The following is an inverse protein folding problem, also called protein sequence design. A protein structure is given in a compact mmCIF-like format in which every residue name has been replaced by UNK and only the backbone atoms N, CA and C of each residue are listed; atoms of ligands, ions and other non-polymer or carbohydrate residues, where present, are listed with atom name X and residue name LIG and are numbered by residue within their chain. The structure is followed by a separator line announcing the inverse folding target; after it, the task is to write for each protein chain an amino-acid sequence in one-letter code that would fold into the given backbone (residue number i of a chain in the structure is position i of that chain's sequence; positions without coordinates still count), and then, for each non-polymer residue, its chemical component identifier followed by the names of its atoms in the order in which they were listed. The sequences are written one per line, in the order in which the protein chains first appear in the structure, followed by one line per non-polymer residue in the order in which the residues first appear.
data_IF_899963675501
#
_entry.id   IF_899963675501
#
_cell.length_a   1.000
_cell.length_b   1.000
_cell.length_c   1.000
_cell.angle_alpha   90.00
_cell.angle_beta   90.00
_cell.angle_gamma   90.00
#
_symmetry.space_group_name_H-M   'P 1'
#
loop_
_entity.id
_entity.type
_entity.pdbx_description
1 polymer ?
#
# COMPACT_ATOMS: atom_id res chain seq x y z
N UNK A 1 -50.47 19.22 50.09
CA UNK A 1 -48.98 18.45 49.75
C UNK A 1 -49.22 17.54 48.50
N UNK A 2 -49.30 18.28 47.18
CA UNK A 2 -49.01 17.61 46.35
C UNK A 2 -47.79 17.51 45.88
N UNK A 3 -46.91 16.23 45.93
CA UNK A 3 -45.95 16.05 45.41
C UNK A 3 -46.75 15.65 43.67
N UNK A 4 -45.98 16.84 43.43
CA UNK A 4 -46.04 16.47 41.25
C UNK A 4 -44.59 15.85 41.14
N UNK A 5 -44.87 14.49 41.00
CA UNK A 5 -43.50 13.86 40.26
C UNK A 5 -42.99 14.30 39.09
N UNK A 6 -41.37 14.49 38.91
CA UNK A 6 -40.94 15.24 38.17
C UNK A 6 -40.17 14.28 37.16
N UNK A 7 -41.28 13.10 37.49
CA UNK A 7 -40.66 11.77 36.55
C UNK A 7 -40.51 11.75 34.61
N UNK A 8 -40.97 12.16 34.27
CA UNK A 8 -41.08 12.49 32.80
C UNK A 8 -39.91 13.64 32.03
N UNK A 9 -39.80 14.44 33.18
CA UNK A 9 -38.16 15.43 32.72
C UNK A 9 -37.20 14.03 33.01
N UNK A 10 -37.13 13.29 34.45
CA UNK A 10 -36.40 12.48 34.52
C UNK A 10 -35.66 11.33 32.91
N UNK A 11 -37.05 10.99 32.98
CA UNK A 11 -37.59 9.78 31.91
C UNK A 11 -36.97 10.25 30.16
N UNK A 12 -37.24 12.05 29.93
CA UNK A 12 -36.52 12.49 28.40
C UNK A 12 -34.63 12.24 28.55
N UNK A 13 -34.26 12.95 29.98
CA UNK A 13 -33.18 13.09 30.47
C UNK A 13 -32.23 11.64 29.95
N UNK A 14 -32.97 10.67 30.45
CA UNK A 14 -32.41 9.56 30.26
C UNK A 14 -32.83 8.57 28.60
N UNK A 15 -33.33 9.58 28.20
CA UNK A 15 -33.87 8.72 26.76
C UNK A 15 -32.73 9.33 26.05
N UNK A 16 -32.89 10.95 26.23
CA UNK A 16 -31.87 11.94 25.43
C UNK A 16 -29.86 11.13 25.70
N UNK A 17 -29.87 10.71 26.86
CA UNK A 17 -28.98 10.12 27.58
C UNK A 17 -28.08 8.68 26.45
N UNK A 18 -29.17 7.84 26.77
CA UNK A 18 -29.62 6.93 25.83
C UNK A 18 -28.72 7.12 24.49
N UNK A 19 -30.03 7.87 23.75
CA UNK A 19 -29.65 8.17 22.20
C UNK A 19 -28.30 8.69 22.05
N UNK A 20 -27.56 9.10 22.60
CA UNK A 20 -26.10 10.07 22.83
C UNK A 20 -25.83 9.24 23.03
N UNK A 21 -25.65 8.24 23.59
CA UNK A 21 -24.59 7.05 24.24
C UNK A 21 -24.41 5.67 23.14
N UNK A 22 -25.81 5.64 22.29
CA UNK A 22 -26.33 4.88 21.12
C UNK A 22 -25.31 5.46 19.45
N UNK A 23 -25.96 6.69 19.45
CA UNK A 23 -25.23 7.64 18.23
C UNK A 23 -23.71 7.51 18.24
N UNK A 24 -22.96 7.68 19.85
CA UNK A 24 -21.94 7.48 20.15
C UNK A 24 -20.69 6.35 19.74
N UNK A 25 -21.84 5.12 20.06
CA UNK A 25 -21.56 4.28 20.15
C UNK A 25 -21.62 3.66 18.28
N UNK A 26 -22.45 3.94 18.02
CA UNK A 26 -22.60 3.92 16.26
C UNK A 26 -22.39 4.38 15.19
N UNK A 27 -20.95 5.59 16.04
CA UNK A 27 -20.41 6.54 15.58
C UNK A 27 -18.58 6.04 15.67
N UNK A 28 -18.73 5.32 16.88
CA UNK A 28 -17.11 4.41 17.05
C UNK A 28 -17.51 2.96 16.16
N UNK A 29 -18.14 2.64 16.00
CA UNK A 29 -18.67 1.39 15.01
C UNK A 29 -18.45 1.64 13.76
N UNK A 30 -19.30 2.73 12.72
CA UNK A 30 -19.09 2.47 11.71
C UNK A 30 -17.84 3.30 11.16
N UNK A 31 -16.96 3.51 12.07
CA UNK A 31 -15.33 3.79 11.85
C UNK A 31 -14.52 2.77 12.43
N UNK A 32 -14.94 1.48 12.37
CA UNK A 32 -14.08 0.83 12.99
C UNK A 32 -13.63 1.10 14.53
N UNK A 33 -13.51 2.18 14.99
CA UNK A 33 -13.12 2.58 15.93
C UNK A 33 -12.14 3.75 15.64
N UNK A 34 -11.78 3.77 17.30
CA UNK A 34 -11.22 4.91 16.95
C UNK A 34 -9.32 4.93 16.93
N UNK A 35 -9.00 5.14 15.66
CA UNK A 35 -7.72 4.88 15.06
C UNK A 35 -6.29 6.02 16.33
N UNK A 36 -6.57 7.25 16.88
CA UNK A 36 -5.92 7.88 17.23
C UNK A 36 -5.74 7.60 18.76
N UNK A 37 -6.60 6.42 19.51
CA UNK A 37 -6.56 6.21 20.18
C UNK A 37 -5.43 4.85 20.56
N UNK A 38 -5.19 4.62 19.46
CA UNK A 38 -4.86 3.24 19.33
C UNK A 38 -3.27 3.50 19.31
N UNK A 39 -2.55 4.70 18.60
CA UNK A 39 -1.50 5.32 18.59
C UNK A 39 -1.10 6.03 20.08
N UNK A 40 -1.89 6.53 21.06
CA UNK A 40 -1.93 7.42 22.35
C UNK A 40 -1.88 6.44 23.50
N UNK A 41 -2.12 4.97 23.19
CA UNK A 41 -2.69 4.12 24.47
C UNK A 41 -1.46 2.88 24.16
N UNK A 42 -1.43 2.23 23.26
CA UNK A 42 -0.77 1.16 22.54
C UNK A 42 0.78 1.45 22.78
N UNK A 43 1.68 0.94 23.60
CA UNK A 43 3.21 1.31 24.40
C UNK A 43 3.39 0.00 22.73
N UNK A 44 4.53 0.91 22.00
CA UNK A 44 5.11 -0.01 21.41
C UNK A 44 6.47 -0.42 21.52
N UNK A 45 7.09 -1.44 21.38
CA UNK A 45 8.55 -2.39 21.78
C UNK A 45 9.64 -1.29 21.11
N UNK A 46 10.31 -1.26 21.66
CA UNK A 46 11.31 -0.23 21.13
C UNK A 46 12.24 -0.61 19.86
N UNK A 47 12.27 -1.87 19.38
CA UNK A 47 12.03 -2.03 17.98
C UNK A 47 10.86 -2.24 17.03
N UNK A 48 9.47 -2.18 17.23
CA UNK A 48 8.96 -1.47 16.60
C UNK A 48 8.67 -0.58 16.42
N UNK A 49 9.12 0.91 17.28
CA UNK A 49 8.40 2.33 16.97
C UNK A 49 8.74 2.81 15.40
N UNK A 50 10.42 1.85 14.72
CA UNK A 50 10.34 2.57 13.38
C UNK A 50 9.64 2.10 12.10
N UNK A 51 8.67 0.71 12.97
CA UNK A 51 8.13 0.16 11.58
C UNK A 51 6.53 0.88 12.34
N UNK A 52 6.03 1.67 12.88
CA UNK A 52 5.13 2.70 12.90
C UNK A 52 5.19 3.99 12.65
N UNK A 53 6.69 4.36 12.79
CA UNK A 53 7.02 5.67 12.47
C UNK A 53 6.40 5.64 10.75
N UNK A 54 5.58 6.98 10.51
CA UNK A 54 5.28 7.38 9.01
C UNK A 54 7.15 7.85 8.12
N UNK A 55 7.16 7.01 6.84
CA UNK A 55 7.73 6.88 5.94
C UNK A 55 8.53 8.40 5.72
N UNK A 56 7.62 9.34 5.93
CA UNK A 56 7.93 11.12 5.64
C UNK A 56 8.58 11.87 7.13
N UNK A 57 8.15 11.15 8.07
CA UNK A 57 8.64 12.07 9.26
C UNK A 57 10.29 10.84 9.32
N UNK A 58 10.87 10.00 8.89
CA UNK A 58 11.98 9.42 9.17
C UNK A 58 13.43 9.96 8.97
N UNK A 59 13.28 11.08 8.14
CA UNK A 59 13.96 11.97 7.34
C UNK A 59 15.12 11.33 6.64
N UNK A 60 14.91 10.53 6.04
CA UNK A 60 15.45 9.66 5.14
C UNK A 60 15.23 9.87 3.49
N UNK A 61 15.13 10.66 3.31
CA UNK A 61 14.80 11.39 1.84
C UNK A 61 16.15 11.54 1.46
N UNK A 62 17.16 10.66 0.45
CA UNK A 62 17.89 11.53 -0.12
C UNK A 62 17.25 12.20 -1.34
N UNK A 63 17.45 13.61 -1.26
CA UNK A 63 17.04 14.23 -2.12
C UNK A 63 17.82 14.21 -3.54
N UNK A 64 17.46 13.05 -4.92
CA UNK A 64 17.75 13.37 -5.83
C UNK A 64 17.06 14.48 -7.08
N UNK A 65 17.31 14.35 -8.39
CA UNK A 65 17.00 14.92 -9.23
C UNK A 65 15.12 14.51 -9.00
N UNK A 66 14.62 15.37 -9.15
CA UNK A 66 12.97 15.65 -8.59
C UNK A 66 12.14 15.86 -10.10
N UNK A 67 12.67 15.10 -11.37
CA UNK A 67 12.25 15.10 -12.48
C UNK A 67 12.21 13.63 -13.05
N UNK A 68 11.03 13.18 -13.28
CA UNK A 68 10.02 13.28 -12.68
C UNK A 68 10.28 13.22 -11.30
N UNK A 69 8.59 13.09 -10.21
CA UNK A 69 8.69 12.84 -8.57
C UNK A 69 7.90 12.00 -8.23
N UNK A 70 7.56 11.52 -7.14
CA UNK A 70 6.45 11.17 -6.92
C UNK A 70 5.22 12.46 -6.25
N UNK A 71 4.20 12.26 -6.37
CA UNK A 71 3.15 13.33 -6.48
C UNK A 71 2.17 13.01 -5.29
N UNK A 72 2.33 13.72 -4.43
CA UNK A 72 0.42 14.00 -3.65
C UNK A 72 -0.03 14.99 -3.63
N UNK A 73 -1.14 15.21 -3.13
CA UNK A 73 -1.86 16.19 -3.94
C UNK A 73 -1.55 17.62 -3.18
N UNK A 74 -0.53 17.60 -1.83
CA UNK A 74 -0.01 19.07 -1.31
C UNK A 74 1.45 18.59 -0.98
N UNK A 75 2.45 17.33 -1.71
CA UNK A 75 3.62 17.33 -1.42
C UNK A 75 4.55 16.82 -2.84
N UNK A 76 5.33 17.09 -3.12
CA UNK A 76 6.26 16.28 -4.20
C UNK A 76 7.25 15.55 -3.32
N UNK A 77 7.78 14.45 -3.67
CA UNK A 77 8.51 13.16 -3.08
C UNK A 77 9.68 13.09 -4.13
N UNK A 78 10.87 13.43 -4.06
CA UNK A 78 12.19 13.21 -4.78
C UNK A 78 13.11 12.10 -4.28
N UNK A 79 12.84 10.93 -4.16
CA UNK A 79 13.57 9.19 -3.94
C UNK A 79 14.12 9.12 -4.92
N UNK A 80 15.66 9.16 -3.93
CA UNK A 80 16.63 8.21 -5.31
C UNK A 80 17.51 7.65 -4.19
N UNK A 81 17.95 6.39 -4.63
CA UNK A 81 18.78 5.58 -4.06
C UNK A 81 20.67 6.14 -3.88
N UNK A 82 20.45 7.26 -4.99
CA UNK A 82 22.06 8.04 -5.18
C UNK A 82 21.27 9.30 -6.11
N UNK A 83 21.96 10.32 -4.85
CA UNK A 83 21.18 11.67 -5.25
C UNK A 83 21.64 12.12 -6.53
N UNK A 84 23.44 12.11 -7.13
CA UNK A 84 23.55 12.89 -8.35
C UNK A 84 23.75 11.56 -9.19
N UNK A 85 23.23 10.35 -9.84
CA UNK A 85 23.54 9.79 -10.31
C UNK A 85 22.17 9.64 -11.34
N UNK A 86 22.05 9.00 -12.84
CA UNK A 86 21.02 9.27 -13.52
C UNK A 86 19.93 7.47 -13.40
N UNK A 87 19.23 7.66 -12.89
CA UNK A 87 18.61 6.15 -12.48
C UNK A 87 18.06 5.04 -13.43
N UNK A 88 18.67 3.80 -13.22
CA UNK A 88 18.67 3.12 -14.17
C UNK A 88 16.99 2.34 -13.65
N UNK A 89 16.95 1.90 -12.48
CA UNK A 89 15.74 1.48 -12.52
C UNK A 89 14.65 1.92 -11.12
N UNK A 90 13.29 2.00 -11.90
CA UNK A 90 11.87 2.76 -11.46
C UNK A 90 11.21 2.01 -10.44
N UNK A 91 10.55 2.22 -9.33
CA UNK A 91 9.16 1.75 -8.66
C UNK A 91 8.29 2.90 -9.41
N UNK A 92 7.55 2.23 -10.02
CA UNK A 92 6.29 3.25 -10.55
C UNK A 92 5.05 2.88 -10.25
N UNK A 93 4.65 3.73 -9.31
CA UNK A 93 3.00 3.22 -9.16
C UNK A 93 2.26 4.36 -7.77
N UNK A 94 1.52 3.64 -6.76
CA UNK A 94 0.95 4.54 -6.40
C UNK A 94 1.37 5.06 -4.98
N UNK A 95 0.80 5.19 -4.13
CA UNK A 95 0.91 4.71 -2.31
C UNK A 95 1.99 3.08 -2.32
N UNK A 96 1.14 2.12 -2.58
CA UNK A 96 1.94 1.52 -2.66
C UNK A 96 3.41 1.18 -3.34
N UNK A 97 4.05 1.88 -4.49
CA UNK A 97 4.95 2.00 -4.89
C UNK A 97 6.19 2.39 -4.14
N UNK A 98 5.50 3.55 -3.61
CA UNK A 98 6.07 4.30 -1.88
C UNK A 98 6.68 3.45 -0.53
N UNK A 99 5.56 2.51 -0.84
CA UNK A 99 6.46 1.68 0.37
C UNK A 99 7.53 0.44 -0.14
N UNK A 100 7.09 0.32 -1.40
CA UNK A 100 7.69 -1.27 -1.98
C UNK A 100 9.21 -0.38 -2.21
N UNK A 101 9.67 0.95 -2.70
CA UNK A 101 10.29 1.24 -3.24
C UNK A 101 11.40 0.95 -2.05
N UNK A 102 11.28 0.91 -0.55
CA UNK A 102 12.49 0.46 0.30
C UNK A 102 13.51 -0.51 -0.17
N UNK A 103 12.15 -1.47 0.41
CA UNK A 103 13.06 -2.64 -0.37
C UNK A 103 13.57 -3.02 -1.18
N UNK A 104 13.02 -2.21 -2.40
CA UNK A 104 13.76 -2.56 -3.84
C UNK A 104 14.78 -1.78 -4.09
N UNK A 105 14.64 -0.12 -3.53
CA UNK A 105 16.06 0.35 -3.37
C UNK A 105 17.30 -0.55 -2.40
N UNK A 106 16.97 -0.98 -1.02
CA UNK A 106 17.93 -1.43 -0.48
C UNK A 106 18.31 -2.86 -1.39
N UNK A 107 17.68 -3.91 -1.96
CA UNK A 107 18.36 -4.60 -2.08
C UNK A 107 18.62 -4.37 -4.42
N UNK A 108 18.54 -3.21 -4.70
CA UNK A 108 18.72 -3.75 -6.23
C UNK A 108 20.20 -2.52 -6.13
N UNK A 109 19.96 -1.21 -5.03
CA UNK A 109 21.12 -0.40 -5.11
C UNK A 109 22.43 -1.15 -4.49
N UNK A 110 22.76 -2.49 -3.79
CA UNK A 110 23.61 -3.10 -3.48
C UNK A 110 24.54 -3.66 -4.73
N UNK A 111 23.34 -3.79 -5.70
CA UNK A 111 24.01 -4.46 -6.98
C UNK A 111 24.60 -3.17 -8.33
N UNK A 112 25.02 -1.88 -7.75
CA UNK A 112 25.31 -0.77 -8.45
C UNK A 112 24.00 -0.29 -9.43
N UNK A 113 22.56 -0.80 -8.93
CA UNK A 113 21.61 0.28 -9.87
C UNK A 113 21.05 1.24 -8.96
N UNK A 114 20.83 2.97 -9.78
CA UNK A 114 20.32 3.92 -9.17
C UNK A 114 18.46 3.16 -9.29
N UNK A 115 17.87 3.68 -7.94
CA UNK A 115 16.93 3.30 -7.83
C UNK A 115 15.93 4.87 -7.27
N UNK A 116 14.94 5.06 -8.36
CA UNK A 116 14.06 5.73 -8.27
C UNK A 116 12.81 5.84 -8.07
N UNK A 117 11.97 6.02 -7.11
CA UNK A 117 10.32 6.40 -6.72
C UNK A 117 9.70 7.78 -7.81
N UNK A 118 8.64 6.91 -8.25
CA UNK A 118 8.09 7.86 -9.46
C UNK A 118 6.67 7.32 -9.10
N UNK A 119 5.67 8.49 -9.18
CA UNK A 119 4.15 7.98 -8.90
C UNK A 119 3.42 9.15 -8.68
N UNK A 120 2.05 8.69 -8.24
CA UNK A 120 1.56 9.13 -7.55
C UNK A 120 0.34 8.49 -6.26
N UNK A 121 0.36 9.31 -5.30
CA UNK A 121 -0.57 8.99 -4.55
C UNK A 121 -1.99 9.58 -4.14
N UNK A 122 -2.60 8.74 -3.96
CA UNK A 122 -4.41 9.00 -3.50
C UNK A 122 -4.86 9.11 -5.29
N UNK A 123 -4.91 8.58 -6.01
CA UNK A 123 -5.44 7.95 -7.21
C UNK A 123 -5.44 6.43 -7.24
N UNK A 124 -6.08 6.40 -7.69
CA UNK A 124 -6.54 4.46 -8.09
C UNK A 124 -6.29 4.52 -9.47
N UNK A 125 -5.07 3.83 -9.38
CA UNK A 125 -3.93 3.53 -10.25
C UNK A 125 -4.76 2.80 -11.49
N UNK A 126 -4.36 3.68 -12.87
CA UNK A 126 -4.64 3.39 -13.45
C UNK A 126 -6.10 3.70 -14.18
N UNK A 127 -7.24 3.77 -13.24
CA UNK A 127 -8.18 3.86 -13.15
C UNK A 127 -9.12 5.10 -12.28
N UNK A 128 -8.82 6.55 -13.29
CA UNK A 128 -8.86 7.53 -12.96
C UNK A 128 -10.23 8.11 -12.68
N UNK A 129 -11.17 7.68 -13.70
CA UNK A 129 -12.74 7.84 -13.46
C UNK A 129 -12.95 9.50 -13.96
N UNK A 130 -12.10 10.12 -14.81
CA UNK A 130 -12.27 11.02 -15.56
C UNK A 130 -11.51 12.06 -14.61
N UNK A 131 -10.68 11.69 -13.12
CA UNK A 131 -9.84 12.78 -13.05
C UNK A 131 -8.42 13.52 -13.61
N UNK A 132 -8.74 14.04 -14.19
CA UNK A 132 -7.56 14.87 -15.59
C UNK A 132 -6.17 15.37 -14.54
N UNK A 133 -5.96 15.56 -13.63
CA UNK A 133 -5.20 15.53 -13.08
C UNK A 133 -4.10 14.34 -12.52
N UNK A 134 -4.93 13.11 -12.08
CA UNK A 134 -4.47 12.04 -12.25
C UNK A 134 -3.76 11.38 -13.38
N UNK A 135 -4.88 11.63 -14.08
CA UNK A 135 -4.46 11.08 -15.81
C UNK A 135 -3.34 11.46 -16.48
N UNK A 136 -3.61 12.91 -16.53
CA UNK A 136 -2.23 13.65 -17.26
C UNK A 136 -0.49 13.27 -16.69
N UNK A 137 -0.85 12.67 -14.59
CA UNK A 137 0.62 12.77 -14.04
C UNK A 137 0.93 11.49 -14.39
N UNK A 138 0.05 10.19 -14.66
CA UNK A 138 -0.16 9.27 -15.00
C UNK A 138 0.89 9.28 -16.45
N UNK A 139 -0.17 10.04 -17.42
CA UNK A 139 0.87 9.90 -18.69
C UNK A 139 1.98 10.31 -18.60
N UNK A 140 2.48 11.54 -18.01
CA UNK A 140 3.58 12.36 -18.07
C UNK A 140 4.69 11.28 -17.71
N UNK A 141 4.59 10.27 -16.82
CA UNK A 141 5.55 9.36 -15.82
C UNK A 141 5.51 8.53 -16.80
N UNK A 142 4.69 8.08 -17.64
CA UNK A 142 4.62 6.68 -18.51
C UNK A 142 5.62 7.20 -19.60
N UNK A 143 5.45 8.48 -20.43
CA UNK A 143 6.76 9.29 -21.47
C UNK A 143 7.73 8.79 -20.86
N UNK A 144 7.53 9.60 -19.93
CA UNK A 144 9.33 10.02 -19.60
C UNK A 144 10.11 8.27 -18.96
N UNK A 145 9.25 7.58 -18.57
CA UNK A 145 9.64 6.20 -18.68
C UNK A 145 10.33 5.25 -20.17
N UNK A 146 9.35 5.76 -20.86
CA UNK A 146 9.48 4.95 -22.05
C UNK A 146 10.27 6.10 -23.11
N UNK A 147 11.05 7.12 -22.74
CA UNK A 147 11.72 8.25 -23.79
C UNK A 147 13.15 8.27 -23.23
N UNK A 148 13.54 7.86 -21.91
CA UNK A 148 14.46 8.15 -21.16
C UNK A 148 15.36 6.79 -20.97
N UNK A 149 16.69 7.15 -22.07
CA UNK A 149 17.61 5.98 -22.29
C UNK A 149 18.10 5.67 -20.73
N UNK A 150 18.37 6.36 -20.10
CA UNK A 150 18.88 5.77 -18.84
C UNK A 150 17.84 4.98 -17.89
N UNK A 151 16.67 4.81 -18.30
CA UNK A 151 15.41 3.85 -17.70
C UNK A 151 15.55 2.53 -18.14
N UNK A 152 15.75 1.54 -17.86
CA UNK A 152 16.13 -0.08 -17.84
C UNK A 152 15.23 -1.00 -17.37
N UNK A 153 14.84 -0.82 -16.01
CA UNK A 153 14.28 -1.35 -14.91
C UNK A 153 12.92 -0.64 -14.67
N UNK A 154 11.63 -1.01 -14.72
CA UNK A 154 10.61 -0.49 -14.49
C UNK A 154 10.15 -1.49 -13.69
N UNK A 155 9.74 -1.30 -11.98
CA UNK A 155 9.05 -1.91 -11.22
C UNK A 155 7.36 -1.52 -10.97
N UNK A 156 5.95 -2.13 -11.80
CA UNK A 156 5.16 -1.36 -11.07
C UNK A 156 4.09 -1.52 -10.59
N UNK A 157 3.85 -1.27 -9.34
CA UNK A 157 3.80 -1.57 -8.16
C UNK A 157 2.07 -0.80 -7.59
N UNK A 158 1.39 -1.10 -7.82
CA UNK A 158 0.03 -0.54 -6.77
C UNK A 158 -0.97 -1.41 -5.91
N UNK A 159 -2.05 -0.73 -5.35
CA UNK A 159 -2.90 -1.03 -4.48
C UNK A 159 -4.07 -1.85 -5.17
N UNK A 160 -4.74 -2.76 -5.14
CA UNK A 160 -5.73 -3.46 -5.75
C UNK A 160 -6.37 -2.51 -6.24
N UNK A 161 -6.65 -2.48 -7.42
CA UNK A 161 -7.91 -1.64 -8.31
C UNK A 161 -8.94 -2.22 -8.60
N UNK A 162 -9.15 -3.49 -9.09
CA UNK A 162 -10.25 -4.55 -9.25
C UNK A 162 -10.37 -5.26 -8.42
N UNK A 163 -12.05 -4.99 -8.01
CA UNK A 163 -12.41 -6.08 -7.18
C UNK A 163 -13.33 -6.90 -7.80
N UNK A 164 -13.78 -8.15 -7.14
CA UNK A 164 -14.70 -8.92 -8.03
C UNK A 164 -16.58 -8.50 -7.89
N UNK A 165 -16.71 -7.17 -7.52
CA UNK A 165 -17.87 -6.45 -8.04
C UNK A 165 -17.79 -5.39 -8.83
N UNK A 166 -16.03 -4.67 -8.98
CA UNK A 166 -16.13 -3.76 -10.51
C UNK A 166 -16.90 -4.13 -11.64
N UNK A 167 -17.41 -2.65 -12.52
CA UNK A 167 -18.12 -2.69 -13.51
C UNK A 167 -17.21 -3.28 -15.04
N UNK A 168 -17.78 -4.05 -15.49
CA UNK A 168 -17.29 -4.16 -16.97
C UNK A 168 -16.42 -2.78 -17.61
N UNK A 169 -17.54 -1.38 -17.44
CA UNK A 169 -16.37 -0.38 -18.00
C UNK A 169 -15.14 -0.25 -16.98
N UNK A 170 -14.86 -0.31 -15.90
CA UNK A 170 -13.69 -0.25 -14.74
C UNK A 170 -12.53 -0.91 -15.61
N UNK A 171 -13.04 -2.51 -15.71
CA UNK A 171 -12.42 -3.45 -16.31
C UNK A 171 -11.64 -3.21 -17.15
N UNK A 172 -12.62 -2.75 -18.46
CA UNK A 172 -12.04 -2.54 -19.96
C UNK A 172 -11.07 -0.99 -19.58
N UNK A 173 -11.42 0.08 -18.66
CA UNK A 173 -10.43 0.92 -18.72
C UNK A 173 -9.25 0.72 -18.22
N UNK A 174 -9.29 0.27 -16.75
CA UNK A 174 -8.11 -0.19 -16.76
C UNK A 174 -7.40 -0.98 -17.28
N UNK A 175 -7.68 -1.95 -17.80
CA UNK A 175 -7.43 -3.01 -19.29
C UNK A 175 -6.26 -2.37 -20.34
N UNK A 176 -7.45 -1.42 -20.63
CA UNK A 176 -6.66 -0.99 -21.98
C UNK A 176 -5.70 0.32 -21.45
N UNK A 177 -5.80 1.05 -20.25
CA UNK A 177 -4.17 1.69 -20.46
C UNK A 177 -3.44 0.89 -20.00
N UNK A 178 -3.66 -0.06 -18.67
CA UNK A 178 -2.26 -0.85 -18.41
C UNK A 178 -1.84 -1.70 -19.56
N UNK A 179 -2.24 -2.35 -20.32
CA UNK A 179 -2.03 -2.71 -21.73
C UNK A 179 -0.83 -1.77 -22.57
N UNK A 180 -1.62 -0.42 -22.79
CA UNK A 180 -0.72 0.68 -23.45
C UNK A 180 0.08 0.85 -22.80
N UNK A 181 0.30 0.78 -21.44
CA UNK A 181 1.44 1.36 -20.73
C UNK A 181 2.15 0.61 -20.96
N UNK A 182 2.33 -0.74 -20.89
CA UNK A 182 3.13 -1.64 -21.05
C UNK A 182 3.88 -2.68 -22.02
N UNK A 183 2.62 -2.13 -23.52
CA UNK A 183 3.45 -2.03 -24.80
C UNK A 183 4.25 -0.78 -25.04
N UNK A 184 3.63 0.30 -24.67
CA UNK A 184 5.36 1.61 -24.82
C UNK A 184 6.58 1.13 -23.72
N UNK A 185 6.32 0.64 -22.78
CA UNK A 185 7.77 0.39 -22.10
C UNK A 185 8.26 -0.37 -21.98
N UNK A 186 7.85 -1.71 -22.78
CA UNK A 186 8.26 -2.72 -23.16
C UNK A 186 8.90 -2.71 -24.53
N UNK A 187 8.09 -2.17 -25.49
CA UNK A 187 8.38 -1.53 -26.51
C UNK A 187 9.28 -1.15 -27.02
N UNK A 188 9.50 0.39 -25.94
CA UNK A 188 11.04 1.18 -25.71
C UNK A 188 12.35 0.12 -25.05
N UNK A 189 12.20 -1.24 -25.02
CA UNK A 189 13.15 -2.10 -24.47
C UNK A 189 13.35 -2.50 -23.14
N UNK A 190 12.12 -1.74 -21.98
CA UNK A 190 12.23 -1.45 -20.35
C UNK A 190 12.05 -3.41 -19.98
N UNK A 191 13.06 -3.90 -19.29
CA UNK A 191 12.36 -4.71 -18.26
C UNK A 191 11.36 -4.55 -17.08
N UNK A 192 10.04 -4.96 -17.73
CA UNK A 192 8.79 -4.19 -16.84
C UNK A 192 8.83 -5.96 -15.50
N UNK A 193 8.42 -5.36 -14.44
CA UNK A 193 8.27 -6.17 -13.33
C UNK A 193 7.26 -5.59 -13.37
N UNK A 194 6.10 -6.38 -12.76
CA UNK A 194 4.63 -6.11 -12.52
C UNK A 194 4.26 -6.82 -11.12
N UNK A 195 4.31 -6.16 -9.94
CA UNK A 195 4.33 -6.96 -8.75
C UNK A 195 2.47 -6.38 -8.26
N UNK A 196 2.18 -7.97 -7.80
CA UNK A 196 0.81 -8.59 -7.75
C UNK A 196 -0.05 -7.63 -6.73
N UNK A 197 -0.66 -7.21 -6.39
CA UNK A 197 -1.06 -5.96 -5.26
C UNK A 197 -0.87 -6.80 -3.94
N UNK A 198 -0.46 -6.70 -2.70
CA UNK A 198 -0.19 -7.41 -0.80
C UNK A 198 -1.46 -7.85 -0.71
N UNK A 199 -1.46 -8.75 -0.15
CA UNK A 199 -2.67 -9.02 1.12
C UNK A 199 -2.94 -7.55 1.88
N UNK A 200 -4.15 -7.26 1.91
CA UNK A 200 -4.52 -6.11 2.99
C UNK A 200 -5.08 -7.22 4.26
N UNK A 201 -4.31 -6.37 5.42
CA UNK A 201 -4.83 -6.74 7.14
C UNK A 201 -6.04 -6.56 7.13
N UNK A 202 -6.83 -5.59 7.05
CA UNK A 202 -7.97 -4.82 7.02
C UNK A 202 -8.56 -4.72 9.04
N UNK A 203 -7.37 -4.66 9.42
CA UNK A 203 -7.13 -4.73 11.04
C UNK A 203 -5.99 -3.79 11.12
N UNK A 204 -6.15 -2.92 11.98
CA UNK A 204 -4.83 -1.92 12.92
C UNK A 204 -3.99 -2.80 13.66
N UNK A 205 -2.54 -3.09 12.41
CA UNK A 205 -1.64 -4.00 13.67
C UNK A 205 -1.19 -3.54 14.68
N UNK A 206 -0.70 -2.06 14.83
CA UNK A 206 -0.74 -2.11 16.38
C UNK A 206 -1.65 -2.93 17.45
N UNK A 207 -2.94 -3.53 17.11
CA UNK A 207 -3.06 -4.47 17.64
C UNK A 207 -2.60 -5.55 18.50
N UNK A 208 -1.52 -5.74 17.44
CA UNK A 208 -0.79 -7.38 17.42
C UNK A 208 1.15 -6.96 18.12
N UNK A 209 1.39 -5.97 18.44
CA UNK A 209 2.64 -5.12 18.77
C UNK A 209 2.77 -5.48 20.67
N UNK A 210 1.76 -5.22 21.54
CA UNK A 210 1.81 -5.69 23.21
C UNK A 210 0.85 -4.90 23.88
N UNK A 211 0.92 -4.75 24.82
CA UNK A 211 -0.43 -4.17 26.03
C UNK A 211 -1.44 -3.58 25.29
N UNK A 212 -2.29 -4.17 25.43
CA UNK A 212 -3.45 -3.52 24.99
C UNK A 212 -3.88 -2.82 26.45
N UNK A 213 -4.91 -1.42 26.15
CA UNK A 213 -5.32 -0.81 27.33
C UNK A 213 -6.17 -1.40 28.55
N UNK A 214 -5.59 -1.59 29.99
CA UNK A 214 -6.59 -2.15 30.99
C UNK A 214 -5.84 -3.82 30.71
N UNK A 215 -4.57 -4.09 30.48
CA UNK A 215 -3.78 -4.76 30.79
C UNK A 215 -4.42 -6.40 30.16
N UNK A 216 -5.06 -6.05 28.85
CA UNK A 216 -5.50 -6.74 28.19
C UNK A 216 -4.46 -7.70 27.43
N UNK A 217 -4.75 -8.71 27.07
CA UNK A 217 -3.72 -9.95 25.85
C UNK A 217 -4.22 -9.77 24.69
N UNK A 218 -3.54 -9.40 24.10
CA UNK A 218 -3.21 -9.61 22.56
C UNK A 218 -3.61 -11.04 21.98
N UNK A 219 -4.42 -11.79 21.17
CA UNK A 219 -5.46 -12.49 20.53
C UNK A 219 -4.37 -12.90 19.42
N UNK A 220 -3.32 -13.64 18.92
CA UNK A 220 -2.35 -13.80 18.56
C UNK A 220 -3.39 -14.25 17.27
N UNK A 221 -4.64 -14.95 17.03
CA UNK A 221 -5.10 -15.18 16.09
C UNK A 221 -6.15 -14.66 15.65
N UNK A 222 -6.28 -13.13 16.08
CA UNK A 222 -6.10 -11.75 15.44
C UNK A 222 -5.69 -11.12 14.63
N UNK A 223 -4.08 -11.51 14.68
CA UNK A 223 -2.91 -10.75 14.22
C UNK A 223 -2.66 -11.85 12.57
N UNK A 224 -2.87 -12.50 12.27
CA UNK A 224 -3.19 -13.33 11.27
C UNK A 224 -4.40 -13.59 10.16
N UNK A 225 -4.52 -13.57 9.01
CA UNK A 225 -5.52 -14.05 8.21
C UNK A 225 -5.04 -15.19 6.71
N UNK A 226 -6.25 -15.98 6.67
CA UNK A 226 -5.90 -16.73 5.49
C UNK A 226 -5.56 -16.05 4.23
N UNK A 227 -4.75 -16.16 3.20
CA UNK A 227 -4.65 -15.27 2.23
C UNK A 227 -5.72 -15.54 0.92
N UNK A 228 -6.42 -16.59 0.90
CA UNK A 228 -7.17 -17.13 0.14
C UNK A 228 -8.09 -15.84 -0.07
N UNK A 229 -8.68 -15.54 0.90
CA UNK A 229 -9.08 -14.16 1.60
C UNK A 229 -8.75 -12.89 0.60
N UNK A 230 -8.05 -12.57 0.01
CA UNK A 230 -7.04 -11.96 -0.33
C UNK A 230 -7.31 -12.28 -1.82
N UNK A 231 -6.89 -13.26 -2.42
CA UNK A 231 -6.69 -13.69 -3.50
C UNK A 231 -7.80 -13.79 -4.27
N UNK A 232 -8.94 -14.28 -3.74
CA UNK A 232 -10.07 -13.92 -3.79
C UNK A 232 -10.83 -12.55 -4.52
N UNK A 233 -10.19 -11.83 -3.80
CA UNK A 233 -10.43 -10.62 -4.03
C UNK A 233 -9.57 -9.48 -5.24
N UNK A 234 -8.32 -10.66 -5.54
CA UNK A 234 -7.46 -10.08 -6.68
C UNK A 234 -7.29 -10.63 -7.73
N UNK A 235 -8.83 -11.62 -8.11
CA UNK A 235 -8.81 -12.51 -9.16
C UNK A 235 -9.45 -11.85 -10.57
N UNK A 236 -9.72 -10.91 -10.96
CA UNK A 236 -9.71 -9.88 -11.93
C UNK A 236 -8.67 -9.40 -12.43
N UNK A 237 -7.64 -8.72 -11.40
CA UNK A 237 -6.64 -8.26 -11.72
C UNK A 237 -5.58 -9.83 -12.47
N UNK A 238 -5.54 -10.48 -11.22
CA UNK A 238 -4.86 -11.85 -11.80
C UNK A 238 -4.90 -11.99 -12.76
N UNK A 239 -6.24 -12.28 -13.60
CA UNK A 239 -6.13 -13.44 -14.73
C UNK A 239 -6.15 -12.03 -15.98
N UNK A 240 -6.27 -10.89 -15.59
CA UNK A 240 -5.33 -9.72 -16.17
C UNK A 240 -3.83 -9.86 -16.05
N UNK A 241 -3.08 -9.77 -15.44
CA UNK A 241 -1.61 -10.23 -15.65
C UNK A 241 -1.53 -11.43 -16.14
N UNK A 242 -2.31 -12.65 -16.06
CA UNK A 242 -1.92 -13.84 -17.15
C UNK A 242 -1.65 -13.96 -18.56
N UNK A 243 -3.15 -12.85 -18.44
CA UNK A 243 -3.62 -12.13 -20.12
C UNK A 243 -2.00 -11.46 -20.89
N UNK A 244 -1.63 -10.71 -19.99
CA UNK A 244 -0.52 -9.82 -20.24
C UNK A 244 0.85 -10.78 -20.13
N UNK A 245 1.29 -11.52 -19.21
CA UNK A 245 2.16 -12.31 -19.75
C UNK A 245 2.42 -12.99 -20.77
N UNK A 246 1.13 -13.86 -21.16
CA UNK A 246 0.91 -14.29 -22.73
C UNK A 246 0.98 -13.66 -23.48
N UNK A 247 0.71 -12.16 -23.53
CA UNK A 247 0.63 -10.75 -24.64
C UNK A 247 1.86 -10.42 -24.72
N UNK A 248 2.61 -10.13 -23.43
CA UNK A 248 4.43 -9.63 -23.03
C UNK A 248 4.81 -10.75 -22.64
N UNK A 249 5.61 -11.42 -23.67
CA UNK A 249 6.75 -12.84 -22.98
C UNK A 249 8.00 -11.65 -22.13
N UNK A 250 8.21 -10.80 -21.99
CA UNK A 250 8.95 -10.55 -21.32
C UNK A 250 8.56 -9.89 -19.91
N UNK A 251 7.43 -9.95 -19.75
CA UNK A 251 6.74 -9.55 -18.75
C UNK A 251 7.32 -9.84 -16.99
N UNK A 252 7.96 -9.65 -16.68
CA UNK A 252 8.17 -10.69 -15.16
C UNK A 252 6.94 -10.42 -14.11
N UNK A 253 6.94 -10.94 -12.95
CA UNK A 253 5.64 -10.77 -12.01
C UNK A 253 6.49 -11.43 -10.95
N UNK A 254 5.94 -10.98 -9.73
CA UNK A 254 6.74 -11.35 -8.31
C UNK A 254 4.72 -11.44 -7.81
N UNK A 255 4.87 -11.95 -7.20
CA UNK A 255 3.74 -11.96 -5.98
C UNK A 255 4.10 -12.19 -4.47
N UNK A 256 3.96 -10.54 -3.99
CA UNK A 256 4.61 -10.62 -2.64
C UNK A 256 3.45 -11.82 -1.32
N UNK A 257 2.66 -11.90 -2.33
CA UNK A 257 1.79 -13.13 -0.78
C UNK A 257 2.72 -14.23 -0.99
N UNK A 258 3.32 -14.22 -1.67
CA UNK A 258 4.07 -15.81 -1.14
C UNK A 258 5.16 -15.66 0.71
N UNK A 259 5.42 -14.28 -0.04
CA UNK A 259 6.13 -14.21 1.30
C UNK A 259 5.53 -13.55 2.66
N UNK A 260 4.65 -12.46 2.22
CA UNK A 260 4.22 -12.22 3.28
C UNK A 260 3.12 -13.28 4.09
N UNK A 261 2.62 -13.92 3.46
CA UNK A 261 1.86 -15.21 3.86
C UNK A 261 2.19 -16.43 3.89
N UNK A 262 3.43 -16.51 4.83
CA UNK A 262 4.13 -18.30 4.92
C UNK A 262 2.82 -19.22 5.11
N UNK A 263 2.73 -20.33 4.85
CA UNK A 263 2.00 -21.42 5.02
C UNK A 263 0.30 -20.95 4.86
N UNK A 264 0.25 -20.32 3.84
CA UNK A 264 -1.02 -19.72 3.26
C UNK A 264 -1.70 -18.59 4.42
N UNK A 265 -1.09 -18.19 5.47
CA UNK A 265 -1.49 -17.07 6.59
C UNK A 265 -0.58 -15.74 6.40
N UNK A 266 -1.60 -15.02 6.38
CA UNK A 266 -0.59 -13.68 6.12
C UNK A 266 -0.25 -12.84 7.36
N UNK A 267 0.75 -12.80 8.37
CA UNK A 267 1.11 -12.35 9.66
C UNK A 267 1.33 -10.70 10.00
N UNK A 268 0.26 -10.05 10.69
CA UNK A 268 0.77 -9.20 11.08
C UNK A 268 2.11 -8.54 11.51
N UNK A 269 2.35 -9.50 12.45
CA UNK A 269 3.62 -9.46 13.07
C UNK A 269 5.04 -10.91 11.97
N UNK A 270 6.04 -10.45 12.32
CA UNK A 270 7.25 -11.98 11.87
C UNK A 270 8.28 -11.31 12.59
N UNK A 271 8.51 -12.12 13.73
CA UNK A 271 9.84 -12.25 14.27
C UNK A 271 10.33 -11.13 14.89
N UNK A 272 9.16 -10.42 15.79
CA UNK A 272 8.75 -9.58 16.78
C UNK A 272 9.54 -8.23 15.98
N UNK A 273 8.94 -8.13 14.81
CA UNK A 273 8.89 -6.63 13.98
C UNK A 273 7.14 -6.92 12.94
N UNK A 274 6.70 -5.58 13.12
CA UNK A 274 5.56 -5.27 12.22
C UNK A 274 5.79 -5.56 11.04
N UNK A 275 4.78 -6.30 10.08
CA UNK A 275 5.01 -6.45 8.29
C UNK A 275 4.38 -5.35 7.58
N UNK A 276 2.99 -4.72 8.13
CA UNK A 276 1.90 -4.15 8.03
C UNK A 276 2.89 -2.44 9.01
N UNK A 277 2.06 -1.30 8.31
CA UNK A 277 2.11 0.06 9.04
C UNK A 277 0.54 0.62 9.42
N UNK A 278 -0.23 -0.05 8.23
CA UNK A 278 -1.40 0.11 8.71
C UNK A 278 -2.36 -0.82 7.80
N UNK A 279 -3.25 -0.79 7.71
CA UNK A 279 -4.31 -1.81 6.71
C UNK A 279 -3.87 -2.55 5.43
N UNK A 280 -3.29 -1.56 5.00
CA UNK A 280 -2.88 -1.52 3.67
C UNK A 280 -1.25 -1.42 2.96
N UNK A 281 -0.67 -0.60 3.64
CA UNK A 281 0.72 -0.37 3.93
C UNK A 281 1.73 -1.42 4.34
N UNK A 282 2.60 -1.80 3.27
CA UNK A 282 3.91 -2.33 4.18
C UNK A 282 5.00 -1.22 5.33
N UNK A 283 4.89 -2.16 6.16
CA UNK A 283 6.22 -1.23 6.78
C UNK A 283 7.61 -1.32 6.00
N UNK A 284 9.06 -0.70 6.69
CA UNK A 284 10.11 -1.16 6.13
C UNK A 284 10.61 -2.38 6.66
N UNK A 285 10.45 -2.77 7.09
CA UNK A 285 11.08 -4.65 7.63
C UNK A 285 9.53 -5.30 6.62
N UNK A 286 8.62 -5.13 6.23
CA UNK A 286 7.78 -5.72 5.46
C UNK A 286 8.51 -5.15 4.37
N UNK A 287 8.93 -4.07 3.59
CA UNK A 287 9.39 -3.92 2.28
C UNK A 287 11.07 -4.62 2.18
N UNK A 288 11.63 -4.26 3.06
CA UNK A 288 12.98 -5.25 3.34
C UNK A 288 12.80 -6.42 2.91
N UNK A 289 11.69 -7.58 3.15
CA UNK A 289 11.52 -8.87 3.09
C UNK A 289 11.27 -9.25 1.47
N UNK A 290 10.34 -8.15 0.55
CA UNK A 290 10.40 -8.15 -0.31
C UNK A 290 10.83 -7.69 -1.26
N UNK A 291 12.11 -6.70 -1.01
CA UNK A 291 13.05 -6.49 -1.88
C UNK A 291 13.78 -7.68 -2.15
N UNK A 292 14.50 -8.20 -0.91
CA UNK A 292 15.06 -9.33 -0.99
C UNK A 292 14.59 -10.75 -1.81
N UNK A 293 13.51 -10.75 -1.65
CA UNK A 293 12.94 -12.06 -1.96
C UNK A 293 12.53 -11.11 -4.05
N UNK A 294 12.46 -10.17 -4.01
CA UNK A 294 12.53 -10.04 -5.22
C UNK A 294 14.50 -10.37 -6.08
N UNK A 295 14.78 -9.39 -5.37
CA UNK A 295 16.49 -9.97 -5.84
C UNK A 295 16.73 -11.28 -6.27
N UNK A 296 16.43 -12.03 -5.48
CA UNK A 296 16.51 -13.19 -5.25
C UNK A 296 15.78 -14.24 -6.05
N UNK A 297 14.47 -13.82 -6.93
CA UNK A 297 13.93 -14.17 -7.70
C UNK A 297 13.74 -13.67 -9.04
N UNK A 298 14.19 -12.44 -9.13
CA UNK A 298 14.19 -11.79 -10.22
C UNK A 298 15.25 -11.88 -11.55
N UNK A 299 15.62 -11.53 -12.61
CA UNK A 299 16.65 -11.53 -13.20
C UNK A 299 17.13 -10.48 -14.09
N UNK A 300 17.19 -9.20 -13.69
CA UNK A 300 16.93 -7.94 -14.03
C UNK A 300 18.55 -8.00 -14.98
N UNK A 301 18.59 -7.67 -16.50
CA UNK A 301 19.54 -7.93 -17.54
C UNK A 301 19.72 -6.20 -17.72
#
# INVERSE_FOLDING_TARGET
RFLRHRGWVTTLMLVLLMSVLGLAGWNVYSRDGLEFRYRKIIELPAQMKRDFSKWEDKGMYPEGDCNPNFVYPNASICLQSTADERPNTVVFGDSHAFHAYWGIAKSFASEGRVVKLVGRGGCNFALYHGNEDCSQTFEQQVEWLSTNPAVKHVFIVHRLVLQPNSTQSDLTDYQNRMESTLARLIGAGRQVVYVLPIPELRFNPRLCTNKLPLGRQVDPGKCEFAVDREINLQVLERELVTLWREKFPSLEVFDPAVILCPEQRCLAIREGSALWMDDNHVTETGSYLLGEAMRRELKLK
#
